data_IF_236761181543
#
_entry.id   IF_236761181543
#
_cell.length_a   1.000
_cell.length_b   1.000
_cell.length_c   1.000
_cell.angle_alpha   90.00
_cell.angle_beta   90.00
_cell.angle_gamma   90.00
#
_symmetry.space_group_name_H-M   'P 1'
#
loop_
_entity.id
_entity.type
_entity.pdbx_description
1 polymer ?
#
# COMPACT_ATOMS: atom_id res chain seq x y z
N UNK A 1 -26.02 -8.95 -2.89
CA UNK A 1 -25.75 -9.33 -4.18
C UNK A 1 -25.87 -8.63 -5.16
N UNK A 2 -27.42 -7.64 -5.02
CA UNK A 2 -26.89 -5.50 -5.93
C UNK A 2 -25.67 -5.23 -6.49
N UNK A 3 -24.84 -5.38 -5.55
CA UNK A 3 -23.42 -4.18 -5.49
C UNK A 3 -22.38 -4.97 -6.84
N UNK A 4 -22.74 -6.77 -7.33
CA UNK A 4 -21.74 -7.17 -8.05
C UNK A 4 -22.40 -6.73 -9.50
N UNK A 5 -23.39 -6.17 -9.74
CA UNK A 5 -24.10 -6.20 -11.12
C UNK A 5 -24.05 -4.79 -11.39
N UNK A 6 -23.70 -3.62 -10.77
CA UNK A 6 -23.30 -2.57 -11.40
C UNK A 6 -21.67 -2.39 -11.85
N UNK A 7 -21.65 -1.31 -12.79
CA UNK A 7 -19.94 -1.40 -13.42
C UNK A 7 -18.74 -0.72 -12.82
N UNK A 8 -19.01 -0.34 -11.25
CA UNK A 8 -18.29 0.34 -10.11
C UNK A 8 -16.62 -0.32 -10.85
N UNK A 9 -16.21 -0.83 -11.20
CA UNK A 9 -14.74 -0.88 -12.19
C UNK A 9 -15.10 0.04 -13.43
N UNK A 10 -16.05 0.30 -14.14
CA UNK A 10 -15.84 1.40 -15.10
C UNK A 10 -15.64 2.65 -14.82
N UNK A 11 -16.23 3.14 -13.20
CA UNK A 11 -16.88 4.17 -13.12
C UNK A 11 -15.81 4.73 -12.35
N UNK A 12 -15.13 3.83 -11.43
CA UNK A 12 -13.46 4.17 -10.90
C UNK A 12 -12.48 4.62 -12.22
N UNK A 13 -12.24 3.66 -13.19
CA UNK A 13 -11.61 3.85 -13.92
C UNK A 13 -11.39 5.13 -14.87
N UNK A 14 -12.81 5.60 -14.87
CA UNK A 14 -13.31 7.35 -15.55
C UNK A 14 -13.14 7.82 -14.76
N UNK A 15 -13.19 8.06 -13.45
CA UNK A 15 -12.80 9.32 -12.29
C UNK A 15 -11.57 9.01 -12.07
N UNK A 16 -10.96 8.05 -12.18
CA UNK A 16 -9.00 8.13 -11.91
C UNK A 16 -8.93 9.29 -13.41
N UNK A 17 -8.91 8.64 -14.47
CA UNK A 17 -8.36 9.29 -15.72
C UNK A 17 -9.11 10.72 -16.03
N UNK A 18 -9.90 10.97 -15.48
CA UNK A 18 -10.25 12.22 -15.38
C UNK A 18 -9.43 13.44 -14.45
N UNK A 19 -9.09 12.85 -13.17
CA UNK A 19 -8.45 13.76 -12.30
C UNK A 19 -6.84 13.66 -12.76
N UNK A 20 -6.36 13.37 -14.26
CA UNK A 20 -4.82 12.77 -14.72
C UNK A 20 -4.64 11.46 -13.66
N UNK A 21 -5.01 10.77 -12.70
CA UNK A 21 -4.49 9.63 -12.07
C UNK A 21 -4.44 8.65 -13.24
N UNK A 22 -2.98 7.70 -12.85
CA UNK A 22 -2.72 6.05 -13.85
C UNK A 22 -4.16 5.17 -13.26
N UNK A 23 -4.56 4.40 -14.28
CA UNK A 23 -6.14 3.99 -13.55
C UNK A 23 -5.61 2.51 -12.94
N UNK A 24 -6.23 3.31 -11.93
CA UNK A 24 -5.84 2.06 -10.30
C UNK A 24 -6.17 0.68 -10.61
N UNK A 25 -6.84 0.53 -11.43
CA UNK A 25 -7.81 -1.19 -11.74
C UNK A 25 -6.01 -1.78 -12.20
N UNK A 26 -5.79 -1.04 -13.44
CA UNK A 26 -4.20 -1.42 -13.99
C UNK A 26 -3.64 -1.42 -13.69
N UNK A 27 -2.99 -0.49 -12.79
CA UNK A 27 -2.23 -0.36 -11.83
C UNK A 27 -1.87 -1.70 -10.67
N UNK A 28 -3.10 -2.17 -9.88
CA UNK A 28 -3.28 -2.61 -8.84
C UNK A 28 -3.42 -4.37 -9.98
N UNK A 29 -3.43 -4.45 -11.30
CA UNK A 29 -3.15 -5.78 -11.74
C UNK A 29 -1.70 -6.24 -12.40
N UNK A 30 -1.17 -4.89 -12.32
CA UNK A 30 0.24 -4.53 -13.02
C UNK A 30 1.05 -5.24 -11.39
N UNK A 31 0.37 -4.77 -10.50
CA UNK A 31 1.29 -4.99 -8.82
C UNK A 31 0.91 -6.44 -8.10
N UNK A 32 -0.12 -7.27 -9.05
CA UNK A 32 -0.60 -8.11 -8.69
C UNK A 32 0.25 -9.59 -9.14
N UNK A 33 0.51 -9.11 -10.43
CA UNK A 33 1.44 -10.09 -11.45
C UNK A 33 3.01 -9.72 -10.92
N UNK A 34 3.52 -9.02 -10.05
CA UNK A 34 4.53 -9.08 -9.76
C UNK A 34 4.83 -9.88 -8.18
N UNK A 35 3.61 -10.13 -7.35
CA UNK A 35 3.12 -11.11 -6.62
C UNK A 35 3.37 -12.48 -7.25
N UNK A 36 4.54 -13.10 -7.24
CA UNK A 36 4.76 -14.42 -7.49
C UNK A 36 3.53 -15.41 -6.82
N UNK A 37 2.52 -16.11 -7.00
CA UNK A 37 1.61 -17.35 -6.56
C UNK A 37 2.20 -17.59 -5.55
N UNK A 38 2.29 -17.29 -4.20
CA UNK A 38 3.42 -18.28 -2.73
C UNK A 38 2.47 -19.47 -2.64
N UNK A 39 2.61 -20.96 -2.34
CA UNK A 39 2.28 -22.14 -1.81
C UNK A 39 1.95 -21.82 -0.61
N UNK A 40 2.56 -20.52 0.16
CA UNK A 40 2.18 -20.33 1.65
C UNK A 40 1.54 -18.69 1.74
N UNK A 41 0.34 -18.36 2.25
CA UNK A 41 -0.18 -17.17 2.12
C UNK A 41 0.83 -15.94 2.74
N UNK A 42 1.65 -16.33 3.62
CA UNK A 42 3.20 -15.49 3.99
C UNK A 42 4.06 -16.61 4.75
N UNK A 43 5.21 -16.09 4.05
CA UNK A 43 6.15 -17.11 4.85
C UNK A 43 6.47 -16.75 6.83
N UNK A 44 6.69 -17.71 7.37
CA UNK A 44 6.61 -17.10 8.63
C UNK A 44 7.66 -16.28 9.07
N UNK A 45 8.33 -16.83 8.40
CA UNK A 45 9.96 -15.52 8.78
C UNK A 45 9.34 -14.06 8.59
N UNK A 46 7.84 -13.37 7.69
CA UNK A 46 7.92 -12.31 7.47
C UNK A 46 7.02 -11.72 8.65
N UNK A 47 6.35 -12.68 9.98
CA UNK A 47 5.73 -12.43 10.95
C UNK A 47 6.80 -12.01 12.06
N UNK A 48 7.79 -12.87 12.08
CA UNK A 48 8.79 -12.17 13.06
C UNK A 48 9.59 -10.66 12.49
N UNK A 49 9.99 -10.68 10.88
CA UNK A 49 10.62 -9.36 10.37
C UNK A 49 9.28 -8.57 10.55
N UNK A 50 8.19 -8.98 10.52
CA UNK A 50 7.33 -7.43 10.76
C UNK A 50 7.00 -7.15 12.17
N UNK A 51 7.32 -8.27 12.98
CA UNK A 51 7.47 -7.83 14.74
C UNK A 51 9.00 -6.81 15.04
N UNK A 52 9.69 -7.44 14.27
CA UNK A 52 11.38 -6.85 14.53
C UNK A 52 10.56 -5.08 13.79
N UNK A 53 10.16 -4.73 12.97
CA UNK A 53 10.04 -3.98 11.94
C UNK A 53 8.98 -2.65 12.81
N UNK A 54 7.88 -3.49 13.78
CA UNK A 54 6.92 -2.68 14.41
C UNK A 54 7.77 -2.15 15.55
N UNK A 55 8.51 -3.21 16.12
CA UNK A 55 9.31 -2.61 17.25
C UNK A 55 9.95 -1.48 17.05
N UNK A 56 10.66 -1.81 16.27
CA UNK A 56 12.01 -0.61 15.86
C UNK A 56 11.00 0.57 15.64
N UNK A 57 9.83 0.81 14.73
CA UNK A 57 9.02 1.69 14.33
C UNK A 57 8.48 2.48 16.54
N UNK A 58 8.22 1.66 17.04
CA UNK A 58 7.87 2.37 18.33
C UNK A 58 9.08 2.72 18.87
N UNK A 59 10.55 1.90 18.92
CA UNK A 59 11.73 3.18 19.30
C UNK A 59 11.75 4.21 18.92
N UNK A 60 11.76 4.47 17.07
CA UNK A 60 12.01 5.18 16.61
C UNK A 60 11.25 6.22 17.08
N UNK A 61 10.20 6.02 16.97
CA UNK A 61 8.56 7.08 17.35
C UNK A 61 8.82 7.53 19.02
N UNK A 62 9.73 6.79 19.96
CA UNK A 62 9.76 6.98 21.32
C UNK A 62 11.02 8.30 21.22
N UNK A 63 12.25 7.82 20.62
CA UNK A 63 13.18 8.28 20.58
C UNK A 63 13.57 9.49 19.37
N UNK A 64 12.77 9.73 18.42
CA UNK A 64 12.73 10.82 17.35
C UNK A 64 11.83 12.05 18.35
N UNK A 65 12.37 12.93 18.17
CA UNK A 65 11.15 13.84 18.41
C UNK A 65 10.56 13.94 17.39
N UNK A 66 9.03 14.04 17.67
CA UNK A 66 8.27 14.21 16.87
C UNK A 66 8.34 15.54 15.71
N UNK A 67 9.05 16.69 16.72
CA UNK A 67 8.74 18.07 16.17
C UNK A 67 10.34 18.50 16.02
N UNK A 68 11.01 17.77 15.66
CA UNK A 68 12.32 18.15 14.73
C UNK A 68 11.39 18.80 13.47
N UNK A 69 11.08 20.20 13.28
CA UNK A 69 11.25 20.51 11.92
C UNK A 69 12.33 20.45 11.13
N UNK A 70 11.71 19.44 10.57
CA UNK A 70 12.89 19.07 9.24
C UNK A 70 12.85 20.62 8.69
N UNK A 71 13.95 21.53 8.67
CA UNK A 71 14.07 22.12 7.42
C UNK A 71 15.15 21.88 6.60
N UNK A 72 14.43 21.76 5.26
CA UNK A 72 15.90 21.18 4.02
C UNK A 72 16.48 22.61 4.09
N UNK A 73 17.55 22.29 4.09
CA UNK A 73 18.78 23.31 3.19
C UNK A 73 18.64 23.20 2.45
N UNK A 74 18.03 24.60 1.54
CA UNK A 74 18.12 25.20 0.21
C UNK A 74 18.64 24.01 -0.72
#
# INVERSE_FOLDING_TARGET
MLLKWLPWRLMIRQLARRHGFLDPIELISRLDRLAQPSEVAAPIELIREGAVLHARGLINSRVIQHNLVWIWPY
#
